data_IF_141080081546
#
_entry.id   IF_141080081546
#
_cell.length_a   1.000
_cell.length_b   1.000
_cell.length_c   1.000
_cell.angle_alpha   90.00
_cell.angle_beta   90.00
_cell.angle_gamma   90.00
#
_symmetry.space_group_name_H-M   'P 1'
#
loop_
_entity.id
_entity.type
_entity.pdbx_description
1 polymer ?
#
# COMPACT_ATOMS: atom_id res chain seq x y z
N UNK A 1 -53.02 10.83 -22.82
CA UNK A 1 -51.25 10.71 -22.77
C UNK A 1 -50.28 11.93 -21.68
N UNK A 2 -49.91 11.43 -20.64
CA UNK A 2 -49.55 12.56 -20.03
C UNK A 2 -50.03 12.89 -18.95
N UNK A 3 -49.66 11.94 -17.93
CA UNK A 3 -48.48 12.19 -16.56
C UNK A 3 -47.78 11.25 -16.40
N UNK A 4 -47.68 10.08 -16.80
CA UNK A 4 -47.15 9.20 -16.48
C UNK A 4 -45.22 8.98 -17.18
N UNK A 5 -44.79 10.36 -18.01
CA UNK A 5 -43.45 10.60 -18.74
C UNK A 5 -42.85 11.15 -17.26
N UNK A 6 -43.21 11.87 -15.97
CA UNK A 6 -42.52 12.92 -15.57
C UNK A 6 -41.32 11.64 -14.34
N UNK A 7 -42.43 11.01 -14.18
CA UNK A 7 -41.81 9.88 -12.67
C UNK A 7 -41.35 9.09 -13.34
N UNK A 8 -41.24 8.84 -14.50
CA UNK A 8 -39.81 7.57 -14.86
C UNK A 8 -37.87 8.23 -14.72
N UNK A 9 -38.70 9.85 -15.01
CA UNK A 9 -37.13 10.97 -15.23
C UNK A 9 -36.49 10.88 -13.89
N UNK A 10 -37.49 11.20 -12.90
CA UNK A 10 -37.04 11.80 -11.39
C UNK A 10 -36.47 10.18 -10.38
N UNK A 11 -36.59 9.32 -11.08
CA UNK A 11 -36.55 8.15 -10.55
C UNK A 11 -35.67 7.23 -10.73
N UNK A 12 -34.93 7.85 -12.08
CA UNK A 12 -33.90 7.16 -12.54
C UNK A 12 -32.02 7.94 -12.52
N UNK A 13 -32.49 9.48 -11.60
CA UNK A 13 -31.49 10.35 -12.13
C UNK A 13 -30.71 10.26 -10.55
N UNK A 14 -31.53 9.71 -9.50
CA UNK A 14 -31.36 10.11 -8.28
C UNK A 14 -30.39 8.69 -7.78
N UNK A 15 -30.72 7.52 -8.30
CA UNK A 15 -30.07 6.33 -8.53
C UNK A 15 -28.38 6.55 -8.82
N UNK A 16 -28.31 7.26 -10.17
CA UNK A 16 -26.93 7.70 -10.49
C UNK A 16 -26.37 8.47 -9.47
N UNK A 17 -26.65 9.78 -9.23
CA UNK A 17 -26.34 10.82 -8.06
C UNK A 17 -25.68 9.52 -6.58
N UNK A 18 -26.58 9.04 -6.16
CA UNK A 18 -26.04 8.10 -5.13
C UNK A 18 -24.99 7.19 -5.31
N UNK A 19 -25.14 6.37 -6.79
CA UNK A 19 -24.31 5.48 -7.30
C UNK A 19 -22.64 5.97 -7.45
N UNK A 20 -22.71 7.15 -7.68
CA UNK A 20 -21.26 8.06 -8.06
C UNK A 20 -20.38 8.59 -7.04
N UNK A 21 -21.49 8.97 -5.52
CA UNK A 21 -20.94 9.32 -4.64
C UNK A 21 -20.17 7.84 -3.90
N UNK A 22 -21.30 6.83 -3.62
CA UNK A 22 -20.46 6.10 -2.73
C UNK A 22 -19.39 5.32 -3.64
N UNK A 23 -19.43 4.81 -5.29
CA UNK A 23 -18.00 4.97 -5.93
C UNK A 23 -16.67 5.90 -5.65
N UNK A 24 -17.25 7.41 -5.54
CA UNK A 24 -16.30 8.42 -5.04
C UNK A 24 -15.88 7.82 -3.44
N UNK A 25 -16.50 7.27 -2.68
CA UNK A 25 -16.38 6.90 -1.57
C UNK A 25 -15.53 5.94 -1.02
N UNK A 26 -15.88 4.51 -2.25
CA UNK A 26 -14.81 3.18 -2.10
C UNK A 26 -13.53 3.80 -3.17
N UNK A 27 -13.35 5.06 -4.25
CA UNK A 27 -12.25 5.07 -4.06
C UNK A 27 -11.30 5.99 -3.52
N UNK A 28 -11.61 6.79 -2.67
CA UNK A 28 -10.96 7.08 -1.51
C UNK A 28 -10.45 6.83 -0.40
N UNK A 29 -10.97 5.78 -0.42
CA UNK A 29 -10.27 4.24 0.76
C UNK A 29 -9.28 3.56 0.00
N UNK A 30 -7.68 3.80 0.25
CA UNK A 30 -7.13 2.66 -0.12
C UNK A 30 -7.27 2.17 0.24
N UNK A 31 -7.86 0.88 -0.16
CA UNK A 31 -8.36 -0.37 0.47
C UNK A 31 -7.51 -1.14 1.37
N UNK A 32 -8.27 -1.15 2.60
CA UNK A 32 -7.87 -1.91 3.94
C UNK A 32 -7.65 -3.43 3.30
N UNK A 33 -6.80 -3.42 2.15
CA UNK A 33 -6.03 -4.63 2.11
C UNK A 33 -4.95 -4.78 3.45
N UNK A 34 -4.81 -5.93 3.34
CA UNK A 34 -3.86 -6.50 4.54
C UNK A 34 -2.22 -5.34 3.72
N UNK A 35 -1.77 -4.92 4.59
CA UNK A 35 -0.27 -4.51 4.33
C UNK A 35 0.50 -5.18 3.35
N UNK A 36 1.13 -4.52 2.37
CA UNK A 36 1.77 -5.80 1.91
C UNK A 36 3.19 -6.02 2.15
N UNK A 37 3.20 -7.72 2.37
CA UNK A 37 3.98 -8.21 3.14
C UNK A 37 5.48 -7.75 2.76
N UNK A 38 6.64 -7.46 3.50
CA UNK A 38 7.66 -7.09 3.34
C UNK A 38 8.20 -8.43 2.58
N UNK A 39 8.74 -7.73 1.63
CA UNK A 39 9.28 -8.69 0.51
C UNK A 39 10.71 -9.53 0.66
N UNK A 40 11.65 -8.42 1.32
CA UNK A 40 13.05 -9.48 2.01
C UNK A 40 12.50 -10.14 3.60
N UNK A 41 11.69 -10.04 4.01
CA UNK A 41 11.60 -11.30 5.09
C UNK A 41 9.58 -12.29 4.97
N UNK A 42 9.29 -11.63 3.99
CA UNK A 42 7.76 -12.65 3.46
C UNK A 42 6.98 -12.17 4.40
N UNK A 43 7.17 -11.40 5.38
CA UNK A 43 5.92 -11.16 6.74
C UNK A 43 6.51 -11.21 8.02
N UNK A 44 7.63 -12.03 8.38
CA UNK A 44 7.78 -13.13 9.41
C UNK A 44 8.53 -11.69 10.40
N UNK A 45 9.04 -10.85 9.66
CA UNK A 45 9.95 -9.57 10.83
C UNK A 45 11.48 -10.06 10.85
N UNK A 46 11.99 -11.66 10.31
CA UNK A 46 12.56 -11.87 11.07
C UNK A 46 13.96 -12.42 10.19
N UNK A 47 15.18 -11.91 9.76
CA UNK A 47 15.86 -12.62 8.79
C UNK A 47 17.18 -13.10 9.66
N UNK A 48 17.73 -14.53 8.98
CA UNK A 48 18.97 -14.63 9.25
C UNK A 48 19.94 -13.76 9.89
N UNK A 49 20.63 -14.01 10.97
CA UNK A 49 21.57 -13.08 11.71
C UNK A 49 22.74 -12.97 9.97
N UNK A 50 23.33 -11.51 10.05
CA UNK A 50 24.17 -11.45 8.99
C UNK A 50 25.60 -12.08 9.87
N UNK A 51 25.48 -11.85 11.01
CA UNK A 51 27.07 -12.53 11.67
C UNK A 51 27.37 -13.97 11.09
N UNK A 52 26.21 -14.53 10.72
CA UNK A 52 26.36 -16.39 10.63
C UNK A 52 27.54 -16.19 9.45
N UNK A 53 27.24 -15.20 8.14
CA UNK A 53 27.87 -14.95 7.21
C UNK A 53 29.14 -14.59 7.00
N UNK A 54 29.61 -14.30 8.23
CA UNK A 54 30.94 -13.41 8.36
C UNK A 54 31.63 -14.47 9.34
N UNK A 55 30.76 -15.29 10.57
CA UNK A 55 31.40 -15.98 11.33
C UNK A 55 31.38 -17.36 10.61
N UNK A 56 31.98 -18.52 10.63
CA UNK A 56 32.56 -19.72 10.39
C UNK A 56 31.70 -20.73 10.89
N UNK A 57 30.03 -19.91 11.24
CA UNK A 57 28.93 -20.95 11.18
C UNK A 57 28.66 -20.34 12.95
N UNK A 58 29.64 -19.55 13.75
CA UNK A 58 29.12 -19.05 15.27
C UNK A 58 28.03 -18.32 15.05
N UNK A 59 27.52 -18.54 16.09
CA UNK A 59 25.70 -17.44 16.40
C UNK A 59 26.33 -16.96 18.04
N UNK A 60 26.68 -15.88 17.80
CA UNK A 60 27.04 -15.12 19.00
C UNK A 60 27.26 -13.54 18.88
N UNK A 61 27.30 -12.98 17.80
CA UNK A 61 26.93 -11.95 17.42
C UNK A 61 26.35 -11.11 18.40
N UNK A 62 26.37 -9.45 18.66
CA UNK A 62 25.82 -8.56 19.46
C UNK A 62 24.74 -8.04 18.66
N UNK A 63 24.30 -8.32 17.55
CA UNK A 63 23.26 -7.92 16.89
C UNK A 63 22.28 -9.00 16.74
N UNK A 64 22.92 -10.31 17.44
CA UNK A 64 21.63 -11.56 17.47
C UNK A 64 21.25 -11.91 18.74
N UNK A 65 22.34 -11.74 19.76
CA UNK A 65 22.72 -12.06 21.00
C UNK A 65 22.60 -13.43 21.20
N UNK A 66 23.49 -14.38 20.11
CA UNK A 66 22.97 -15.92 20.17
C UNK A 66 22.62 -16.57 19.44
N UNK A 67 21.25 -16.01 19.37
CA UNK A 67 19.87 -16.31 18.84
C UNK A 67 19.72 -16.79 17.40
N UNK A 68 20.88 -16.47 16.49
CA UNK A 68 20.92 -16.70 15.43
C UNK A 68 20.08 -16.29 14.14
N UNK A 69 18.93 -15.54 14.43
CA UNK A 69 17.69 -14.17 13.84
C UNK A 69 17.72 -13.06 14.67
N UNK A 70 17.80 -11.86 13.20
CA UNK A 70 17.93 -10.54 13.69
C UNK A 70 16.33 -9.90 12.91
N UNK A 71 15.89 -9.13 13.57
CA UNK A 71 15.12 -7.97 12.65
C UNK A 71 15.28 -7.64 11.36
N UNK A 72 14.39 -7.56 10.33
CA UNK A 72 14.12 -7.30 9.01
C UNK A 72 14.81 -6.03 8.61
N UNK A 73 16.15 -5.52 8.48
CA UNK A 73 16.66 -4.27 8.24
C UNK A 73 15.08 -3.43 7.40
N UNK A 74 14.83 -4.12 6.48
CA UNK A 74 14.05 -3.16 5.27
C UNK A 74 12.73 -2.89 5.78
N UNK A 75 12.04 -3.48 6.94
CA UNK A 75 10.69 -3.81 7.86
C UNK A 75 10.84 -3.04 9.08
N UNK A 76 12.32 -2.97 9.11
CA UNK A 76 12.16 -2.65 11.01
C UNK A 76 11.84 -4.07 12.32
N UNK A 77 11.64 -4.91 10.96
CA UNK A 77 10.64 -6.07 12.27
C UNK A 77 9.18 -5.96 12.18
N UNK A 78 8.65 -5.06 11.11
CA UNK A 78 7.02 -5.26 11.51
C UNK A 78 6.56 -6.56 10.94
N UNK A 79 7.32 -6.93 9.60
CA UNK A 79 7.07 -8.30 8.86
C UNK A 79 6.04 -7.01 7.41
N UNK A 80 5.53 -5.99 7.88
CA UNK A 80 4.90 -5.56 6.61
C UNK A 80 5.86 -4.45 5.43
N UNK A 81 6.02 -4.71 4.66
CA UNK A 81 6.24 -3.30 3.72
C UNK A 81 5.48 -2.87 3.64
N UNK A 82 6.15 -1.11 4.04
CA UNK A 82 5.37 0.15 4.10
C UNK A 82 5.80 0.70 2.84
N UNK A 83 4.80 0.93 1.95
CA UNK A 83 4.97 1.74 1.12
C UNK A 83 5.26 3.44 1.42
N UNK A 84 6.67 4.04 0.29
CA UNK A 84 7.00 5.04 0.99
C UNK A 84 6.14 5.61 -0.22
N UNK A 85 5.09 7.03 0.55
CA UNK A 85 4.59 7.68 -0.46
C UNK A 85 5.74 8.63 -1.50
N UNK A 86 5.72 9.14 -2.22
CA UNK A 86 6.85 9.94 -2.66
C UNK A 86 5.71 10.85 -3.55
N UNK A 87 5.80 12.09 -3.50
CA UNK A 87 4.94 13.25 -4.01
C UNK A 87 6.14 13.70 -5.38
N UNK A 88 5.79 13.25 -6.50
CA UNK A 88 6.44 13.93 -7.89
C UNK A 88 6.18 15.11 -8.27
N UNK A 89 7.16 15.96 -8.29
CA UNK A 89 6.65 17.06 -8.92
C UNK A 89 7.07 17.42 -9.91
N UNK A 90 5.64 17.17 -10.81
CA UNK A 90 6.33 17.34 -12.61
C UNK A 90 5.68 18.52 -13.09
N UNK A 91 7.25 19.26 -13.64
CA UNK A 91 6.45 20.78 -14.35
C UNK A 91 6.07 20.42 -16.01
N UNK A 92 5.33 20.92 -16.58
CA UNK A 92 4.98 20.82 -17.79
C UNK A 92 5.83 21.55 -18.34
N UNK A 93 6.16 20.49 -19.32
CA UNK A 93 7.52 21.59 -20.45
C UNK A 93 7.05 23.02 -21.26
N UNK A 94 7.85 23.71 -21.57
CA UNK A 94 7.64 25.47 -21.60
C UNK A 94 6.80 24.75 -23.24
N UNK A 95 5.95 26.19 -23.39
CA UNK A 95 4.74 26.07 -24.34
C UNK A 95 5.64 26.10 -25.56
N UNK A 96 6.15 25.71 -26.65
CA UNK A 96 7.12 25.82 -27.62
C UNK A 96 5.59 26.14 -28.47
N UNK A 97 5.58 27.06 -29.28
CA UNK A 97 4.31 27.49 -29.76
C UNK A 97 5.16 27.00 -31.84
N UNK A 98 4.71 26.43 -32.29
CA UNK A 98 5.19 25.88 -33.77
C UNK A 98 5.12 26.80 -34.49
#
# INVERSE_FOLDING_TARGET
MGPIVAYQLATGLGVLAGAVLVKSAMEHKPMAGQWPRCPSCNGTGRVACMCSRWSDGDVGCRTCSGSGRMGCSSCGGSGTGRPIPVKLSVRPPPNRPS
#
